data_IF_247451165404
#
_entry.id   IF_247451165404
#
_cell.length_a   1.000
_cell.length_b   1.000
_cell.length_c   1.000
_cell.angle_alpha   90.00
_cell.angle_beta   90.00
_cell.angle_gamma   90.00
#
_symmetry.space_group_name_H-M   'P 1'
#
loop_
_entity.id
_entity.type
_entity.pdbx_description
1 polymer ?
#
# COMPACT_ATOMS: atom_id res chain seq x y z
N UNK A 1 -11.50 -11.28 -17.32
CA UNK A 1 -10.54 -12.84 -17.61
C UNK A 1 -9.67 -12.64 -16.96
N UNK A 2 -10.05 -13.99 -15.86
CA UNK A 2 -9.09 -14.57 -15.02
C UNK A 2 -8.16 -15.54 -15.23
N UNK A 3 -7.05 -16.48 -14.18
CA UNK A 3 -6.17 -16.97 -14.53
C UNK A 3 -6.75 -17.83 -13.83
N UNK A 4 -6.56 -19.54 -13.95
CA UNK A 4 -7.31 -20.32 -13.35
C UNK A 4 -5.82 -20.50 -12.16
N UNK A 5 -6.40 -20.50 -10.94
CA UNK A 5 -5.95 -21.14 -9.86
C UNK A 5 -4.67 -21.84 -9.31
N UNK A 6 -4.54 -22.81 -10.65
CA UNK A 6 -3.57 -23.84 -10.63
C UNK A 6 -2.10 -23.25 -11.32
N UNK A 7 -2.34 -22.08 -12.62
CA UNK A 7 -1.74 -21.75 -13.24
C UNK A 7 -0.51 -20.74 -12.14
N UNK A 8 -1.68 -19.82 -11.14
CA UNK A 8 -1.44 -18.49 -10.19
C UNK A 8 -0.16 -19.89 -9.33
N UNK A 9 -1.04 -20.66 -8.61
CA UNK A 9 0.02 -21.70 -7.58
C UNK A 9 1.31 -21.95 -8.52
N UNK A 10 1.17 -22.86 -9.35
CA UNK A 10 2.52 -22.94 -9.84
C UNK A 10 3.60 -21.85 -10.29
N UNK A 11 2.55 -20.83 -10.84
CA UNK A 11 3.68 -19.65 -10.84
C UNK A 11 4.64 -19.23 -9.47
N UNK A 12 3.96 -18.87 -8.35
CA UNK A 12 3.93 -18.05 -7.10
C UNK A 12 5.02 -19.66 -6.18
N UNK A 13 4.52 -20.86 -6.04
CA UNK A 13 4.81 -21.58 -5.55
C UNK A 13 6.18 -22.33 -6.12
N UNK A 14 6.24 -22.76 -7.51
CA UNK A 14 6.73 -23.77 -8.17
C UNK A 14 7.79 -23.08 -8.90
N UNK A 15 7.81 -21.96 -9.67
CA UNK A 15 8.58 -21.38 -10.38
C UNK A 15 9.55 -20.52 -9.68
N UNK A 16 10.77 -19.80 -9.85
CA UNK A 16 11.37 -19.19 -9.59
C UNK A 16 11.80 -17.97 -9.17
N UNK A 17 11.27 -17.37 -10.74
CA UNK A 17 10.64 -15.88 -11.10
C UNK A 17 9.67 -15.66 -10.21
N UNK A 18 8.36 -16.68 -9.98
CA UNK A 18 7.20 -15.85 -9.21
C UNK A 18 7.42 -15.79 -7.42
N UNK A 19 8.25 -16.91 -7.12
CA UNK A 19 9.10 -16.71 -5.81
C UNK A 19 9.67 -15.69 -5.50
N UNK A 20 10.86 -15.31 -6.37
CA UNK A 20 11.01 -13.86 -6.26
C UNK A 20 10.27 -12.92 -6.46
N UNK A 21 9.03 -12.64 -7.55
CA UNK A 21 8.29 -11.73 -7.48
C UNK A 21 7.38 -11.48 -6.03
N UNK A 22 6.92 -12.52 -5.36
CA UNK A 22 6.45 -12.96 -4.21
C UNK A 22 7.10 -12.20 -3.20
N UNK A 23 8.19 -12.95 -3.24
CA UNK A 23 9.62 -12.12 -1.83
C UNK A 23 9.42 -10.68 -1.98
N UNK A 24 9.59 -10.18 -3.40
CA UNK A 24 9.51 -8.80 -3.55
C UNK A 24 8.21 -7.69 -3.01
N UNK A 25 7.13 -8.41 -3.36
CA UNK A 25 5.49 -7.65 -3.05
C UNK A 25 5.32 -7.98 -1.96
N UNK A 26 5.95 -9.35 -1.16
CA UNK A 26 5.36 -9.64 0.81
C UNK A 26 6.19 -8.96 1.21
N UNK A 27 7.65 -8.37 0.66
CA UNK A 27 8.66 -7.94 1.85
C UNK A 27 8.21 -6.51 1.94
N UNK A 28 7.54 -5.51 0.22
CA UNK A 28 6.88 -4.18 0.75
C UNK A 28 5.54 -4.42 1.36
N UNK A 29 4.51 -5.70 1.48
CA UNK A 29 3.16 -5.42 2.46
C UNK A 29 4.02 -5.40 3.73
N UNK A 30 4.76 -6.02 3.66
CA UNK A 30 5.35 -6.56 5.41
C UNK A 30 6.25 -5.27 5.90
N UNK A 31 6.48 -4.52 4.86
CA UNK A 31 7.33 -2.75 5.32
C UNK A 31 5.92 -1.69 6.02
N UNK A 32 5.36 -1.92 5.38
CA UNK A 32 3.41 -0.85 5.29
C UNK A 32 3.37 -1.60 6.84
N UNK A 33 2.90 -3.07 6.88
CA UNK A 33 2.32 -3.65 7.91
C UNK A 33 3.35 -4.83 8.23
N UNK A 34 3.72 -4.50 9.20
CA UNK A 34 4.21 -5.32 10.34
C UNK A 34 3.47 -6.25 11.26
N UNK A 35 4.10 -7.05 11.10
CA UNK A 35 3.07 -8.41 11.34
C UNK A 35 2.37 -8.16 13.33
N UNK A 36 3.70 -7.99 13.59
CA UNK A 36 3.12 -7.28 15.15
C UNK A 36 2.66 -6.27 15.34
N UNK A 37 1.84 -5.28 14.37
CA UNK A 37 1.09 -4.57 14.20
C UNK A 37 -0.46 -4.55 13.72
N UNK A 38 -0.82 -5.68 13.26
CA UNK A 38 -1.68 -6.55 12.97
C UNK A 38 -2.54 -7.69 13.66
N UNK A 39 -1.64 -7.73 14.86
CA UNK A 39 -2.08 -8.42 16.09
C UNK A 39 -3.39 -8.49 16.58
N UNK A 40 -4.26 -9.23 16.68
CA UNK A 40 -5.85 -9.07 17.15
C UNK A 40 -6.68 -8.66 15.67
N UNK A 41 -5.80 -8.38 14.93
CA UNK A 41 -6.69 -7.74 13.67
C UNK A 41 -7.49 -8.64 12.39
N UNK A 42 -8.36 -8.58 11.83
CA UNK A 42 -9.01 -9.47 10.65
C UNK A 42 -8.13 -9.13 9.24
N UNK A 43 -7.20 -10.25 8.93
CA UNK A 43 -6.77 -9.99 7.41
C UNK A 43 -7.41 -10.47 6.62
N UNK A 44 -7.69 -10.21 5.60
CA UNK A 44 -8.40 -10.74 4.27
C UNK A 44 -7.47 -10.43 2.93
N UNK A 45 -7.38 -11.41 1.97
CA UNK A 45 -6.94 -10.99 0.75
C UNK A 45 -7.99 -11.93 -0.26
N UNK A 46 -8.11 -11.02 -1.63
CA UNK A 46 -9.08 -11.50 -2.67
C UNK A 46 -8.01 -11.42 -3.94
N UNK A 47 -8.16 -12.19 -5.05
CA UNK A 47 -7.75 -12.60 -5.57
C UNK A 47 -6.80 -14.01 -5.69
N UNK A 48 -5.57 -13.78 -6.29
CA UNK A 48 -4.49 -14.83 -5.47
C UNK A 48 -3.44 -13.97 -4.50
N UNK A 49 -3.98 -12.91 -3.45
CA UNK A 49 -3.28 -12.60 -2.07
C UNK A 49 -2.69 -13.43 -1.59
N UNK A 50 -3.45 -14.77 -1.42
CA UNK A 50 -2.87 -15.80 -0.39
C UNK A 50 -0.92 -15.95 -0.22
N UNK A 51 0.04 -15.57 -1.13
CA UNK A 51 1.41 -15.71 -1.20
C UNK A 51 1.80 -14.63 0.06
N UNK A 52 1.34 -13.11 0.03
CA UNK A 52 1.41 -12.54 0.44
C UNK A 52 0.94 -12.15 1.99
N UNK A 53 0.06 -13.12 2.37
CA UNK A 53 -0.75 -13.34 3.49
C UNK A 53 -0.11 -13.89 4.76
N UNK A 54 0.56 -14.73 4.29
CA UNK A 54 1.52 -15.98 5.27
C UNK A 54 2.30 -15.55 6.48
N UNK A 55 2.99 -13.85 6.59
CA UNK A 55 3.50 -13.69 7.91
C UNK A 55 2.64 -13.39 8.43
N UNK A 56 1.47 -12.80 8.61
CA UNK A 56 0.00 -12.95 9.75
C UNK A 56 -0.63 -14.00 10.15
N UNK A 57 -0.36 -15.21 9.28
CA UNK A 57 -0.93 -16.44 10.31
C UNK A 57 -0.80 -16.44 11.29
N UNK A 58 0.59 -16.21 12.18
CA UNK A 58 0.48 -16.68 13.45
C UNK A 58 -0.22 -15.28 14.39
N UNK A 59 0.03 -13.75 13.84
CA UNK A 59 -0.58 -12.83 14.78
C UNK A 59 -1.56 -12.31 14.95
N UNK A 60 -2.03 -12.33 13.29
CA UNK A 60 -3.96 -12.03 13.14
C UNK A 60 -4.42 -12.82 14.06
N UNK A 61 -5.95 -12.21 14.46
CA UNK A 61 -6.86 -12.79 14.72
C UNK A 61 -7.41 -13.81 14.00
N UNK A 62 -7.46 -13.01 12.56
CA UNK A 62 -7.85 -14.61 11.54
C UNK A 62 -7.35 -13.60 10.49
N UNK A 63 -7.03 -14.62 9.34
CA UNK A 63 -6.41 -14.85 7.80
C UNK A 63 -7.45 -15.23 7.16
N UNK A 64 -7.88 -14.50 6.31
CA UNK A 64 -9.08 -14.79 5.17
C UNK A 64 -8.73 -15.11 3.70
N UNK A 65 -8.61 -15.65 2.90
CA UNK A 65 -7.94 -15.99 1.59
C UNK A 65 -9.18 -16.24 0.71
N UNK A 66 -10.09 -15.17 0.03
CA UNK A 66 -11.06 -14.71 -0.35
C UNK A 66 -10.67 -15.28 -2.22
N UNK A 67 -10.86 -16.12 -2.78
CA UNK A 67 -10.73 -16.31 -4.51
C UNK A 67 -11.88 -16.05 -5.17
N UNK A 68 -11.98 -15.65 -6.26
CA UNK A 68 -12.78 -15.65 -6.62
C UNK A 68 -13.41 -16.76 -8.23
N UNK A 69 -14.82 -16.98 -8.13
CA UNK A 69 -14.91 -17.91 -8.85
C UNK A 69 -14.91 -18.57 -9.77
N UNK A 70 -14.72 -17.62 -11.02
CA UNK A 70 -13.68 -18.03 -12.43
C UNK A 70 -12.74 -17.84 -12.26
N UNK A 71 -11.87 -17.89 -11.06
CA UNK A 71 -10.57 -18.14 -10.77
C UNK A 71 -10.10 -19.77 -10.36
N UNK A 72 -11.09 -19.84 -9.39
CA UNK A 72 -11.21 -20.98 -8.90
C UNK A 72 -10.30 -20.82 -7.69
N UNK A 73 -10.29 -22.10 -6.60
CA UNK A 73 -10.00 -21.97 -5.58
C UNK A 73 -8.98 -23.19 -4.93
N UNK A 74 -8.19 -22.72 -3.92
CA UNK A 74 -7.12 -23.51 -3.61
C UNK A 74 -6.97 -24.08 -1.85
N UNK A 75 -6.77 -24.87 -1.08
CA UNK A 75 -6.70 -25.46 -0.03
C UNK A 75 -5.29 -24.75 0.12
N UNK A 76 -5.43 -23.46 1.88
CA UNK A 76 -4.00 -22.64 1.63
C UNK A 76 -4.38 -22.31 3.29
N UNK A 77 -3.48 -22.16 4.10
CA UNK A 77 -2.12 -22.90 4.09
C UNK A 77 -2.12 -24.33 3.85
N UNK A 78 -0.70 -24.43 3.02
CA UNK A 78 -0.08 -25.83 3.11
C UNK A 78 0.22 -27.15 4.44
N UNK A 79 -0.55 -27.77 5.05
CA UNK A 79 -0.33 -28.32 5.71
C UNK A 79 -0.82 -27.57 7.32
N UNK A 80 -1.46 -27.19 6.74
CA UNK A 80 -2.14 -25.97 7.78
C UNK A 80 -3.79 -26.49 7.47
N UNK A 81 -4.81 -26.34 8.60
CA UNK A 81 -6.17 -25.62 8.39
C UNK A 81 -6.22 -24.91 7.53
N UNK A 82 -7.81 -25.06 6.39
CA UNK A 82 -7.88 -24.48 5.60
C UNK A 82 -8.17 -22.87 5.79
N UNK A 83 -7.86 -21.84 5.52
CA UNK A 83 -8.39 -20.49 5.71
C UNK A 83 -8.99 -19.63 3.98
N UNK A 84 -8.98 -20.67 3.04
CA UNK A 84 -9.09 -20.30 1.55
C UNK A 84 -11.10 -20.34 1.70
N UNK A 85 -11.35 -19.54 0.36
CA UNK A 85 -12.41 -19.74 0.37
C UNK A 85 -12.91 -19.08 -1.33
N UNK A 86 -13.54 -20.23 -1.56
CA UNK A 86 -14.37 -19.96 -3.20
C UNK A 86 -15.60 -18.79 -2.94
N UNK A 87 -15.34 -17.37 -3.54
CA UNK A 87 -16.77 -16.49 -3.42
C UNK A 87 -17.00 -15.88 -4.95
N UNK A 88 -18.16 -15.66 -4.87
CA UNK A 88 -18.19 -14.67 -6.13
C UNK A 88 -17.67 -13.25 -5.80
N UNK A 89 -17.53 -12.70 -6.70
CA UNK A 89 -16.20 -11.26 -6.87
C UNK A 89 -17.18 -9.92 -5.89
N UNK A 90 -18.05 -9.89 -5.91
CA UNK A 90 -19.32 -8.96 -5.64
C UNK A 90 -20.01 -9.55 -4.72
N UNK A 91 -20.07 -10.56 -3.68
CA UNK A 91 -20.47 -10.63 -2.49
C UNK A 91 -19.92 -11.75 -1.64
N UNK A 92 -18.74 -11.19 -1.14
CA UNK A 92 -17.68 -11.97 -0.17
C UNK A 92 -18.96 -12.71 0.67
N UNK A 93 -18.52 -13.83 1.50
CA UNK A 93 -19.21 -14.30 2.67
C UNK A 93 -18.74 -13.59 3.82
N UNK A 94 -18.15 -12.01 3.41
CA UNK A 94 -17.88 -11.80 5.09
C UNK A 94 -19.08 -10.42 5.82
N UNK A 95 -19.14 -10.45 6.69
CA UNK A 95 -19.63 -9.30 7.24
C UNK A 95 -19.21 -7.86 7.06
N UNK A 96 -20.17 -6.37 6.86
CA UNK A 96 -19.65 -5.55 6.62
C UNK A 96 -19.08 -4.88 7.81
N UNK A 97 -17.62 -4.53 7.84
CA UNK A 97 -17.19 -4.00 8.69
C UNK A 97 -15.95 -5.05 9.39
N UNK A 98 -16.07 -6.19 8.70
CA UNK A 98 -15.32 -7.13 9.76
C UNK A 98 -13.94 -7.17 9.62
N UNK A 99 -13.54 -6.45 8.67
CA UNK A 99 -11.96 -6.28 7.91
C UNK A 99 -11.22 -5.32 8.15
N UNK A 100 -9.99 -5.65 8.98
CA UNK A 100 -9.18 -4.37 9.09
C UNK A 100 -7.98 -4.22 8.05
N UNK A 101 -7.77 -5.20 7.36
CA UNK A 101 -6.43 -5.28 6.69
C UNK A 101 -6.84 -6.11 5.05
N UNK A 102 -7.00 -5.66 4.20
CA UNK A 102 -7.93 -6.44 2.84
C UNK A 102 -6.33 -5.82 1.54
N UNK A 103 -5.94 -7.18 1.30
CA UNK A 103 -4.98 -7.29 0.41
C UNK A 103 -5.61 -7.81 -0.97
N UNK A 104 -5.58 -6.84 -2.37
CA UNK A 104 -5.73 -7.43 -3.42
C UNK A 104 -5.01 -7.88 -4.67
N UNK A 105 -4.58 -8.81 -4.96
CA UNK A 105 -3.46 -9.06 -5.95
C UNK A 105 -4.32 -10.10 -7.05
N UNK A 106 -4.00 -9.57 -8.05
CA UNK A 106 -4.95 -10.94 -9.38
C UNK A 106 -6.49 -10.64 -9.48
N UNK A 107 -7.00 -9.79 -8.84
CA UNK A 107 -8.31 -9.92 -8.08
C UNK A 107 -8.70 -8.43 -9.46
N UNK A 108 -8.83 -6.73 -8.45
CA UNK A 108 -8.83 -5.90 -9.68
C UNK A 108 -8.32 -5.47 -11.00
N UNK A 109 -7.29 -5.97 -11.25
CA UNK A 109 -6.79 -5.94 -12.81
C UNK A 109 -8.05 -7.30 -13.81
N UNK A 110 -8.34 -8.27 -12.92
CA UNK A 110 -9.02 -9.52 -13.93
C UNK A 110 -10.67 -9.50 -13.68
N UNK A 111 -11.16 -8.60 -12.70
CA UNK A 111 -12.17 -8.14 -12.76
C UNK A 111 -13.12 -7.25 -14.10
N UNK A 112 -14.24 -8.01 -14.32
CA UNK A 112 -15.29 -7.34 -15.36
C UNK A 112 -15.94 -6.31 -14.36
N UNK A 113 -16.50 -6.53 -13.29
CA UNK A 113 -17.21 -5.76 -12.55
C UNK A 113 -16.15 -4.66 -11.05
N UNK A 114 -15.14 -3.93 -11.80
CA UNK A 114 -14.24 -3.60 -10.65
C UNK A 114 -15.07 -2.18 -9.96
N UNK A 115 -15.89 -1.79 -10.56
CA UNK A 115 -16.63 -0.75 -9.41
C UNK A 115 -17.40 -1.59 -8.54
N UNK A 116 -18.25 -2.54 -8.98
CA UNK A 116 -19.24 -3.78 -7.61
C UNK A 116 -18.03 -4.19 -6.66
N UNK A 117 -16.83 -4.27 -7.39
CA UNK A 117 -15.69 -5.38 -6.27
C UNK A 117 -15.00 -4.16 -5.35
N UNK A 118 -14.93 -2.99 -5.85
CA UNK A 118 -14.50 -1.54 -5.10
C UNK A 118 -15.74 -1.26 -3.79
N UNK A 119 -16.52 -1.71 -4.27
CA UNK A 119 -18.03 -1.17 -3.27
C UNK A 119 -18.27 -2.38 -2.23
N UNK A 120 -17.86 -3.81 -2.48
CA UNK A 120 -17.84 -4.79 -2.10
C UNK A 120 -16.55 -4.84 -0.91
N UNK A 121 -15.08 -4.05 -1.21
CA UNK A 121 -13.95 -4.03 -0.49
C UNK A 121 -14.08 -3.36 0.58
N UNK A 122 -14.65 -1.96 0.04
CA UNK A 122 -15.33 -1.01 1.04
C UNK A 122 -16.36 -1.29 1.65
N UNK A 123 -16.79 -1.94 1.45
CA UNK A 123 -18.18 -2.88 2.39
C UNK A 123 -17.66 -3.83 3.51
N UNK A 124 -16.69 -4.55 3.11
CA UNK A 124 -15.94 -5.74 4.17
C UNK A 124 -15.09 -4.94 5.42
N UNK A 125 -14.36 -3.61 4.51
CA UNK A 125 -13.44 -3.29 5.70
C UNK A 125 -14.23 -2.31 6.56
N UNK A 126 -14.00 -2.31 8.06
CA UNK A 126 -14.27 -1.82 8.83
C UNK A 126 -14.09 -0.18 8.63
N UNK A 127 -14.38 0.71 9.77
CA UNK A 127 -14.06 2.21 10.06
C UNK A 127 -12.76 2.45 10.52
N UNK A 128 -11.78 3.32 9.45
CA UNK A 128 -10.18 3.20 9.78
C UNK A 128 -9.40 1.51 8.94
N UNK A 129 -10.33 0.65 8.56
CA UNK A 129 -9.47 -0.37 8.11
C UNK A 129 -9.27 -0.01 6.69
N UNK A 130 -7.94 -0.61 6.16
CA UNK A 130 -6.69 -0.19 5.14
C UNK A 130 -6.84 -1.60 4.45
N UNK A 131 -6.66 -0.77 2.88
CA UNK A 131 -6.59 -2.00 1.39
C UNK A 131 -5.47 -1.57 0.95
N UNK A 132 -5.16 -2.91 0.13
CA UNK A 132 -3.25 -2.64 -0.51
C UNK A 132 -3.63 -3.09 -1.79
N UNK A 133 -3.46 -2.98 -2.70
CA UNK A 133 -4.23 -2.73 -4.30
C UNK A 133 -2.61 -3.54 -4.79
N UNK A 134 -2.25 -4.73 -5.45
CA UNK A 134 -0.99 -4.74 -6.32
C UNK A 134 -2.12 -5.30 -7.62
N UNK A 135 -1.32 -4.57 -8.52
CA UNK A 135 -2.08 -4.39 -10.06
C UNK A 135 -0.64 -4.19 -11.01
N UNK A 136 -0.95 -4.83 -11.98
CA UNK A 136 0.15 -4.40 -13.37
C UNK A 136 -0.04 -3.05 -13.22
N UNK A 137 1.32 -2.77 -13.84
CA UNK A 137 1.86 -1.54 -14.04
C UNK A 137 2.08 -0.73 -15.44
N UNK A 138 1.08 -0.31 -16.06
CA UNK A 138 0.87 0.11 -17.61
C UNK A 138 2.06 0.35 -18.00
N UNK A 139 3.03 1.39 -17.38
CA UNK A 139 4.40 1.65 -17.60
C UNK A 139 5.42 0.36 -17.63
N UNK A 140 4.69 -0.50 -17.20
CA UNK A 140 6.23 -1.71 -16.57
C UNK A 140 6.18 -2.60 -17.58
N UNK A 141 7.24 -3.54 -17.82
CA UNK A 141 7.62 -4.78 -18.22
C UNK A 141 6.65 -5.99 -18.55
N UNK A 142 6.26 -6.21 -16.92
CA UNK A 142 4.91 -7.40 -16.40
C UNK A 142 4.12 -7.34 -17.42
N UNK A 143 3.56 -6.09 -17.18
CA UNK A 143 2.10 -6.16 -18.20
C UNK A 143 2.21 -6.53 -19.95
N UNK A 144 3.52 -6.72 -20.05
CA UNK A 144 3.78 -6.85 -21.69
C UNK A 144 4.06 -8.78 -21.91
N UNK A 145 3.70 -9.06 -20.57
CA UNK A 145 4.80 -10.08 -21.07
C UNK A 145 3.36 -11.79 -20.31
N UNK A 146 2.73 -12.37 -20.76
CA UNK A 146 1.79 -13.48 -20.84
C UNK A 146 2.38 -14.36 -20.23
N UNK A 147 3.28 -14.33 -20.00
CA UNK A 147 4.59 -15.15 -19.31
C UNK A 147 4.35 -15.06 -18.26
N UNK A 148 3.79 -13.89 -17.58
CA UNK A 148 3.99 -13.98 -15.87
C UNK A 148 2.18 -13.66 -15.91
N UNK A 149 1.35 -13.76 -14.66
CA UNK A 149 0.23 -12.93 -13.96
C UNK A 149 0.21 -11.87 -14.17
N UNK A 150 1.20 -11.32 -14.31
CA UNK A 150 0.67 -9.95 -14.37
C UNK A 150 0.72 -9.02 -15.86
N UNK A 151 1.07 -10.14 -16.94
CA UNK A 151 0.22 -10.05 -18.15
C UNK A 151 -1.13 -9.96 -18.46
N UNK A 152 -1.70 -9.95 -17.51
CA UNK A 152 -3.00 -10.53 -17.72
C UNK A 152 -4.13 -9.85 -17.51
N UNK A 153 -5.09 -9.40 -17.86
CA UNK A 153 -6.01 -8.32 -17.11
C UNK A 153 -5.97 -6.74 -17.54
N UNK A 154 -6.34 -6.12 -16.86
CA UNK A 154 -6.41 -4.57 -17.76
C UNK A 154 -5.29 -3.88 -16.79
N UNK A 155 -4.16 -3.26 -17.14
CA UNK A 155 -2.63 -2.87 -16.54
C UNK A 155 -3.31 -1.50 -16.41
N UNK A 156 -2.85 -0.83 -14.89
CA UNK A 156 -2.89 0.13 -14.37
C UNK A 156 -2.00 1.76 -14.65
N UNK A 157 -2.05 2.48 -14.73
CA UNK A 157 -1.81 3.86 -14.36
C UNK A 157 -1.85 4.24 -12.72
N UNK A 158 -1.17 4.84 -12.08
CA UNK A 158 -0.89 5.52 -10.84
C UNK A 158 -1.82 6.25 -10.27
N UNK A 159 -2.53 7.35 -11.49
CA UNK A 159 -3.22 8.20 -11.23
C UNK A 159 -4.68 7.52 -11.90
N UNK A 160 -4.51 6.41 -12.38
CA UNK A 160 -5.82 6.30 -12.93
C UNK A 160 -6.57 5.37 -11.42
N UNK A 161 -5.48 4.19 -11.03
CA UNK A 161 -5.68 3.61 -9.55
C UNK A 161 -6.11 4.75 -8.65
N UNK A 162 -5.65 5.84 -8.57
CA UNK A 162 -6.17 6.65 -7.44
C UNK A 162 -7.34 7.77 -7.64
N UNK A 163 -7.82 7.76 -9.15
CA UNK A 163 -9.17 8.60 -9.35
C UNK A 163 -9.87 7.32 -9.20
N UNK A 164 -9.89 5.91 -9.90
CA UNK A 164 -11.08 5.29 -9.21
C UNK A 164 -10.90 4.98 -7.87
N UNK A 165 -10.20 4.64 -6.60
CA UNK A 165 -9.91 4.69 -5.27
C UNK A 165 -10.75 5.41 -4.55
N UNK A 166 -10.60 7.15 -5.12
CA UNK A 166 -11.14 8.28 -4.66
C UNK A 166 -12.80 8.52 -5.03
N UNK A 167 -12.75 7.87 -5.93
CA UNK A 167 -14.57 7.71 -6.53
C UNK A 167 -14.88 6.52 -5.59
N UNK A 168 -14.68 5.69 -4.83
CA UNK A 168 -14.76 4.84 -3.93
C UNK A 168 -14.85 4.83 -2.97
N UNK A 169 -14.54 6.18 -2.39
CA UNK A 169 -14.19 6.69 -0.94
C UNK A 169 -13.27 6.05 0.18
N UNK A 170 -12.05 5.79 -1.22
CA UNK A 170 -10.87 5.46 -0.19
C UNK A 170 -9.72 6.88 -0.74
N UNK A 171 -9.37 6.70 0.41
CA UNK A 171 -7.88 7.48 0.46
C UNK A 171 -6.49 7.35 0.21
N UNK A 172 -5.91 7.41 -0.36
CA UNK A 172 -4.41 6.57 -1.09
C UNK A 172 -4.07 7.35 0.04
N UNK A 173 -3.52 6.37 0.81
CA UNK A 173 -2.16 7.20 1.90
C UNK A 173 -0.89 6.90 1.50
N UNK A 174 0.06 6.05 0.41
CA UNK A 174 0.90 5.63 -0.21
C UNK A 174 1.01 5.20 -1.27
N UNK A 175 2.13 5.12 -2.50
CA UNK A 175 1.81 4.43 -3.51
C UNK A 175 3.25 3.94 -3.75
N UNK A 176 3.71 3.03 -4.33
CA UNK A 176 4.90 2.26 -5.03
C UNK A 176 5.17 1.53 -6.27
N UNK A 177 5.71 1.75 -7.00
CA UNK A 177 6.06 0.81 -7.87
C UNK A 177 7.27 -0.53 -7.12
N UNK A 178 7.10 -1.65 -7.91
CA UNK A 178 7.58 -3.04 -7.27
C UNK A 178 8.01 -3.53 -8.32
N UNK A 179 9.07 -4.61 -8.43
CA UNK A 179 9.30 -5.70 -9.79
C UNK A 179 10.31 -4.83 -10.94
N UNK A 180 11.01 -4.31 -10.72
CA UNK A 180 11.94 -3.63 -11.50
C UNK A 180 12.73 -4.46 -12.47
N UNK A 181 12.81 -6.12 -11.58
CA UNK A 181 14.05 -6.82 -12.70
C UNK A 181 12.77 -7.47 -13.73
N UNK A 182 13.53 -7.67 -15.59
CA UNK A 182 11.90 -7.86 -16.29
C UNK A 182 11.96 -9.33 -16.05
N UNK A 183 10.74 -9.77 -16.41
CA UNK A 183 10.16 -11.28 -16.32
C UNK A 183 11.35 -12.34 -17.30
N UNK A 184 12.57 -12.66 -16.66
CA UNK A 184 12.86 -13.14 -17.29
C UNK A 184 13.22 -14.66 -16.25
N UNK A 185 13.14 -16.08 -17.34
CA UNK A 185 13.37 -17.47 -16.89
C UNK A 185 14.94 -17.57 -16.59
N UNK A 186 15.86 -16.86 -17.38
CA UNK A 186 17.16 -17.15 -18.06
C UNK A 186 17.94 -16.56 -17.15
N UNK A 187 19.14 -17.54 -16.22
CA UNK A 187 20.14 -17.34 -15.12
C UNK A 187 21.03 -15.95 -15.49
N UNK A 188 21.40 -15.98 -16.81
CA UNK A 188 22.12 -15.27 -17.60
C UNK A 188 21.96 -13.45 -18.19
N UNK A 189 20.62 -13.19 -17.25
CA UNK A 189 20.44 -11.35 -17.06
C UNK A 189 21.58 -11.07 -16.73
N UNK A 190 22.34 -11.04 -15.33
CA UNK A 190 23.58 -10.76 -14.48
C UNK A 190 24.63 -10.01 -15.65
N UNK A 191 24.81 -10.83 -16.87
CA UNK A 191 25.70 -10.57 -17.61
C UNK A 191 25.41 -9.96 -18.73
N UNK A 192 24.17 -9.62 -18.91
CA UNK A 192 23.26 -7.99 -19.66
C UNK A 192 23.38 -7.23 -19.40
N UNK A 193 22.69 -7.43 -17.75
CA UNK A 193 22.99 -6.26 -17.48
C UNK A 193 24.29 -4.63 -17.56
N UNK A 194 25.41 -5.44 -17.27
CA UNK A 194 26.96 -4.20 -17.75
C UNK A 194 26.37 -3.84 -19.05
N UNK A 195 26.48 -5.03 -19.73
CA UNK A 195 26.24 -4.54 -21.26
C UNK A 195 24.67 -3.53 -21.48
N UNK A 196 23.65 -3.69 -20.60
CA UNK A 196 22.52 -2.30 -20.66
C UNK A 196 22.87 -1.49 -19.76
N UNK A 197 23.80 -1.44 -18.79
CA UNK A 197 23.47 -0.14 -18.03
C UNK A 197 24.52 0.64 -18.72
N UNK A 198 25.37 0.46 -20.36
CA UNK A 198 25.76 1.49 -21.06
C UNK A 198 24.75 2.10 -21.86
N UNK A 199 23.49 1.55 -22.29
CA UNK A 199 22.60 1.94 -23.37
C UNK A 199 20.76 2.63 -22.40
N UNK A 200 21.13 2.51 -20.68
CA UNK A 200 19.76 2.09 -19.89
C UNK A 200 19.70 3.21 -19.45
N UNK A 201 20.69 4.20 -19.67
CA UNK A 201 20.78 5.69 -19.30
C UNK A 201 19.11 6.44 -20.21
N UNK A 202 18.77 5.80 -21.13
CA UNK A 202 17.97 6.27 -22.08
C UNK A 202 17.15 5.73 -21.94
N UNK A 203 16.28 4.51 -21.30
CA UNK A 203 15.30 3.83 -21.72
C UNK A 203 14.40 3.55 -20.07
N UNK A 204 13.40 4.56 -20.41
CA UNK A 204 12.62 5.20 -19.27
C UNK A 204 11.45 3.62 -19.19
N UNK A 205 11.54 2.66 -20.13
CA UNK A 205 10.92 1.74 -19.73
C UNK A 205 11.43 0.45 -18.90
N UNK A 206 12.84 0.55 -18.34
CA UNK A 206 13.36 -0.47 -17.91
C UNK A 206 13.38 0.24 -16.37
N UNK A 207 12.74 1.56 -15.94
CA UNK A 207 12.94 2.08 -14.15
C UNK A 207 11.74 1.90 -14.10
N UNK A 208 10.57 1.83 -15.10
CA UNK A 208 9.04 1.22 -14.30
C UNK A 208 9.01 -0.04 -13.91
N UNK A 209 8.50 -0.28 -12.62
CA UNK A 209 8.78 -0.94 -12.16
C UNK A 209 7.00 -2.07 -12.54
N UNK A 210 7.33 -3.43 -12.90
CA UNK A 210 6.42 -4.25 -13.05
C UNK A 210 4.62 -4.27 -12.37
N UNK A 211 4.98 -3.31 -10.92
CA UNK A 211 3.60 -3.87 -10.88
C UNK A 211 3.72 -2.41 -9.67
N UNK A 212 2.65 -1.82 -9.94
CA UNK A 212 2.07 -0.93 -8.58
C UNK A 212 1.01 -1.52 -7.32
N UNK A 213 2.09 -0.83 -6.58
CA UNK A 213 1.25 -1.57 -4.88
C UNK A 213 0.91 -0.03 -4.35
N UNK A 214 -0.63 -0.11 -3.76
CA UNK A 214 -1.06 1.29 -3.05
C UNK A 214 -2.09 0.92 -2.25
N UNK A 215 -1.36 1.52 -1.11
CA UNK A 215 -2.15 1.76 0.68
C UNK A 215 -3.61 2.73 0.31
N UNK A 216 -4.54 2.19 0.62
CA UNK A 216 -5.51 3.01 0.79
C UNK A 216 -5.85 2.60 1.89
N UNK A 217 -7.06 4.08 2.72
CA UNK A 217 -7.86 3.71 3.82
C UNK A 217 -8.84 4.12 3.49
N UNK A 218 -10.41 3.00 3.90
CA UNK A 218 -11.40 3.62 3.92
C UNK A 218 -12.13 4.88 4.76
N UNK A 219 -12.60 5.69 3.60
CA UNK A 219 -13.57 6.79 3.97
C UNK A 219 -14.80 6.72 4.65
N UNK A 220 -14.61 6.73 6.30
CA UNK A 220 -16.30 6.85 6.29
C UNK A 220 -16.56 8.69 6.57
N UNK A 221 -17.76 9.22 5.71
CA UNK A 221 -17.83 10.43 5.58
C UNK A 221 -18.64 11.14 7.27
N UNK A 222 -17.89 11.40 7.51
CA UNK A 222 -18.51 12.27 9.17
C UNK A 222 -19.73 12.61 8.50
N UNK A 223 -20.60 12.60 9.40
CA UNK A 223 -22.20 12.97 9.10
C UNK A 223 -22.05 14.83 8.96
N UNK A 224 -22.51 14.90 7.24
CA UNK A 224 -22.52 16.79 7.11
C UNK A 224 -23.74 16.70 8.45
N UNK A 225 -23.55 18.04 9.10
CA UNK A 225 -24.72 18.17 9.98
C UNK A 225 -25.63 18.61 9.01
N UNK A 226 -26.53 18.17 8.33
CA UNK A 226 -28.19 18.40 7.82
C UNK A 226 -28.65 19.60 8.62
N UNK A 227 -27.63 20.56 8.03
CA UNK A 227 -28.59 21.86 8.63
C UNK A 227 -29.13 22.97 7.56
N UNK A 228 -30.35 22.92 7.39
CA UNK A 228 -31.07 24.07 7.85
C UNK A 228 -31.98 24.02 6.58
N UNK A 229 -33.55 24.01 7.18
CA UNK A 229 -34.50 24.39 7.12
C UNK A 229 -34.24 25.92 8.19
N UNK A 230 -34.01 27.01 8.37
CA UNK A 230 -34.62 27.92 8.19
C UNK A 230 -33.84 28.67 9.30
N UNK A 231 -32.28 29.26 9.18
CA UNK A 231 -31.93 30.30 10.48
C UNK A 231 -30.43 30.92 9.38
N UNK A 232 -30.08 31.06 9.04
CA UNK A 232 -28.39 31.59 8.08
C UNK A 232 -28.40 33.32 8.60
N UNK A 233 -28.32 33.56 9.98
CA UNK A 233 -27.57 34.88 10.06
C UNK A 233 -26.91 34.97 11.63
N UNK A 234 -27.41 34.13 12.37
CA UNK A 234 -26.60 33.99 13.76
C UNK A 234 -25.28 33.41 13.87
N UNK A 235 -24.88 32.41 13.03
CA UNK A 235 -24.00 31.89 13.07
C UNK A 235 -22.39 32.44 12.59
N UNK A 236 -22.58 33.14 11.57
CA UNK A 236 -21.55 34.10 10.60
C UNK A 236 -20.73 35.26 11.47
N UNK A 237 -21.92 35.95 12.79
CA UNK A 237 -21.66 36.68 13.77
C UNK A 237 -20.55 36.06 15.05
N UNK A 238 -20.72 34.90 15.56
CA UNK A 238 -19.47 33.70 16.35
C UNK A 238 -18.48 33.62 15.89
N UNK A 239 -18.14 33.19 14.71
CA UNK A 239 -17.16 32.90 14.05
C UNK A 239 -15.84 33.77 13.98
N UNK A 240 -16.74 35.12 13.85
CA UNK A 240 -15.91 36.24 13.57
C UNK A 240 -15.09 37.20 14.98
N UNK A 241 -16.22 37.17 16.14
CA UNK A 241 -15.07 36.99 16.96
C UNK A 241 -14.26 36.29 17.50
N UNK A 242 -14.50 34.65 17.25
CA UNK A 242 -13.30 34.04 17.66
C UNK A 242 -11.88 34.12 16.93
N UNK A 243 -12.38 34.37 15.75
CA UNK A 243 -10.92 34.70 15.12
C UNK A 243 -10.21 36.17 15.33
N UNK A 244 -10.78 36.94 16.20
CA UNK A 244 -10.50 38.26 16.59
C UNK A 244 -9.41 38.23 17.66
N UNK A 245 -9.96 37.15 18.43
CA UNK A 245 -9.41 36.65 19.92
C UNK A 245 -7.88 36.06 19.88
N UNK A 246 -8.22 35.06 18.77
CA UNK A 246 -6.76 34.26 18.52
C UNK A 246 -5.73 35.45 17.92
N UNK A 247 -6.00 36.09 16.95
CA UNK A 247 -4.75 37.01 16.37
C UNK A 247 -4.25 37.52 17.75
N UNK A 248 -4.83 38.28 18.59
CA UNK A 248 -3.94 38.79 19.69
C UNK A 248 -3.37 38.33 20.38
N UNK A 249 -3.69 36.73 20.77
CA UNK A 249 -2.73 36.04 21.05
C UNK A 249 -1.21 35.27 20.73
N UNK A 250 -1.69 35.40 19.61
CA UNK A 250 -0.70 35.05 18.56
C UNK A 250 0.42 36.69 18.36
N UNK A 251 0.08 37.46 18.26
CA UNK A 251 0.99 38.59 18.89
C UNK A 251 1.86 39.09 19.85
N UNK A 252 0.99 39.02 20.79
CA UNK A 252 1.39 38.99 22.14
C UNK A 252 2.89 37.85 22.50
N UNK A 253 2.71 36.85 22.12
CA UNK A 253 4.05 35.45 22.31
C UNK A 253 5.35 35.63 21.64
N UNK A 254 5.07 36.66 20.45
CA UNK A 254 6.22 37.02 19.37
C UNK A 254 7.09 37.89 19.57
N UNK A 255 6.13 38.84 20.80
CA UNK A 255 7.08 40.25 21.08
C UNK A 255 7.83 39.98 22.17
N UNK A 256 7.49 38.37 23.11
CA UNK A 256 8.38 38.34 24.43
C UNK A 256 9.47 37.74 23.98
N UNK A 257 9.78 36.81 22.59
CA UNK A 257 10.87 36.32 22.28
C UNK A 257 11.97 37.04 21.11
N UNK A 258 12.13 38.19 21.58
CA UNK A 258 13.01 39.50 20.48
C UNK A 258 13.99 40.02 22.03
N UNK A 259 14.04 39.61 23.16
CA UNK A 259 14.83 40.41 24.09
C UNK A 259 16.01 40.46 24.60
N UNK A 260 15.64 38.77 24.58
CA UNK A 260 17.32 38.01 24.99
C UNK A 260 17.79 37.27 23.85
N UNK A 261 19.28 37.69 23.27
CA UNK A 261 19.98 37.14 22.39
C UNK A 261 20.74 38.37 22.20
N UNK A 262 21.31 38.97 22.72
CA UNK A 262 22.74 39.87 22.40
C UNK A 262 24.13 40.33 23.52
N UNK A 263 24.57 39.64 23.63
CA UNK A 263 25.91 39.80 24.43
C UNK A 263 27.37 38.78 24.28
N UNK A 264 28.11 38.41 23.60
CA UNK A 264 29.53 39.27 23.17
C UNK A 264 29.97 38.33 22.81
N UNK A 265 31.14 38.30 22.03
CA UNK A 265 32.22 37.34 21.46
C UNK A 265 33.77 38.22 21.97
N UNK A 266 34.21 37.08 22.17
CA UNK A 266 35.78 37.14 21.90
C UNK A 266 37.33 37.68 22.80
N UNK A 267 37.95 37.15 23.32
CA UNK A 267 38.96 36.03 22.50
C UNK A 267 39.67 35.32 23.29
N UNK A 268 40.83 33.83 22.76
CA UNK A 268 41.34 33.35 22.56
C UNK A 268 42.28 33.45 23.63
N UNK A 269 42.99 31.97 23.99
CA UNK A 269 44.38 31.73 24.36
C UNK A 269 44.49 30.49 23.94
N UNK A 270 46.28 30.19 23.71
CA UNK A 270 47.03 29.06 23.07
C UNK A 270 47.29 28.27 24.59
N UNK A 271 47.47 26.96 24.70
CA UNK A 271 48.73 26.40 24.79
C UNK A 271 48.37 24.71 25.24
N UNK A 272 49.65 24.16 24.64
CA UNK A 272 50.59 22.89 24.98
C UNK A 272 49.91 21.37 24.92
N UNK A 273 49.92 20.71 24.04
CA UNK A 273 50.85 19.51 23.94
C UNK A 273 50.56 18.59 25.67
N UNK A 274 50.16 17.34 25.43
CA UNK A 274 50.95 15.89 25.82
C UNK A 274 50.27 14.57 25.45
N UNK A 275 50.89 13.88 24.69
CA UNK A 275 50.18 12.36 25.04
C UNK A 275 51.28 11.81 25.25
N UNK A 276 51.04 10.25 25.92
CA UNK A 276 50.66 9.54 27.49
C UNK A 276 51.92 8.86 27.67
N UNK A 277 51.83 8.31 28.95
CA UNK A 277 52.51 6.86 29.03
C UNK A 277 51.58 5.37 28.36
N UNK A 278 52.04 4.42 28.05
CA UNK A 278 51.98 3.11 28.64
C UNK A 278 52.25 2.38 29.60
N UNK A 279 51.39 1.18 30.25
CA UNK A 279 51.71 0.19 30.80
C UNK A 279 50.84 -0.32 31.64
N UNK A 280 50.33 -1.84 31.78
CA UNK A 280 50.79 -3.07 31.64
C UNK A 280 50.07 -3.74 30.80
#
# INVERSE_FOLDING_TARGET
>A
MHLDVLDLRNFYYRSALGRAAQKVIRDRLVEWWPAAHVQGQTVAGYGFAVPLLRPYLADARRVIGLMPGPQGVMPWPAGQPNVSVLCEETLWPLRTGQVDRLVLMHGLETSEHATALLEECWRALGPGGRAVFVVPNRAGLWSRSDATPFGYGRPYSLGQLEAQLKAHRFETERAVSALYRPPSLRRGWRRSAALLERAGRHMPVLNTGGVLMVEATKQVAAPQPSGADGGGEAALAGARRDRLAGARAVAARLSRRRVFGRAGAQPAARGQNVAPPMGL
#
